data_IF_718577824252
#
_entry.id   IF_718577824252
#
_cell.length_a   1.000
_cell.length_b   1.000
_cell.length_c   1.000
_cell.angle_alpha   90.00
_cell.angle_beta   90.00
_cell.angle_gamma   90.00
#
_symmetry.space_group_name_H-M   'P 1'
#
loop_
_entity.id
_entity.type
_entity.pdbx_description
1 polymer ?
#
# COMPACT_ATOMS: atom_id res chain seq x y z
N UNK A 1 19.54 -2.07 -5.49
CA UNK A 1 18.88 -1.50 -4.76
C UNK A 1 19.61 -2.07 -3.25
N UNK A 2 19.04 -1.46 -1.89
CA UNK A 2 20.03 -1.46 -0.64
C UNK A 2 19.21 -2.66 -0.45
N UNK A 3 19.96 -3.43 0.50
CA UNK A 3 19.74 -4.81 1.23
C UNK A 3 18.02 -4.50 2.44
N UNK A 4 18.72 -3.35 2.98
CA UNK A 4 17.56 -2.27 3.83
C UNK A 4 16.89 -1.40 3.53
N UNK A 5 16.44 -1.40 2.09
CA UNK A 5 15.35 -1.07 1.69
C UNK A 5 13.77 -0.72 2.18
N UNK A 6 13.28 -0.17 2.30
CA UNK A 6 11.85 0.21 2.97
C UNK A 6 11.13 0.10 1.55
N UNK A 7 10.27 -0.92 1.14
CA UNK A 7 9.73 -1.31 0.11
C UNK A 7 7.96 -1.24 0.48
N UNK A 8 7.35 -0.28 -0.34
CA UNK A 8 5.65 -0.56 -0.18
C UNK A 8 4.96 -0.84 -1.57
N UNK A 9 4.27 -2.16 -1.00
CA UNK A 9 3.16 -2.87 -1.68
C UNK A 9 2.00 -2.41 -2.27
N UNK A 10 1.26 -1.83 -3.05
CA UNK A 10 -0.09 -1.34 -2.84
C UNK A 10 -0.83 -2.52 -3.34
N UNK A 11 -1.78 -2.66 -2.86
CA UNK A 11 -2.49 -3.91 -3.69
C UNK A 11 -3.63 -3.60 -2.61
N UNK A 12 -4.89 -2.62 -2.64
CA UNK A 12 -6.04 -2.60 -1.70
C UNK A 12 -7.37 -3.64 -2.07
N UNK A 13 -7.53 -4.21 -2.76
CA UNK A 13 -8.58 -4.96 -3.23
C UNK A 13 -8.29 -6.12 -4.83
N UNK A 14 -9.04 -7.01 -4.79
CA UNK A 14 -9.73 -7.53 -3.85
C UNK A 14 -9.18 -8.59 -3.45
N UNK A 15 -10.44 -9.29 -2.11
CA UNK A 15 -9.97 -10.46 -1.67
C UNK A 15 -8.74 -11.24 -2.20
N UNK A 16 -9.27 -12.02 -3.49
CA UNK A 16 -8.81 -12.79 -4.21
C UNK A 16 -7.98 -12.32 -4.91
N UNK A 17 -7.43 -11.72 -5.57
CA UNK A 17 -6.49 -10.83 -6.26
C UNK A 17 -5.01 -10.01 -5.26
N UNK A 18 -5.97 -9.93 -3.89
CA UNK A 18 -4.38 -9.54 -2.96
C UNK A 18 -4.08 -10.97 -2.49
N UNK A 19 -5.01 -11.42 -2.18
CA UNK A 19 -3.97 -13.22 -1.75
C UNK A 19 -3.37 -13.78 -3.43
N UNK A 20 -3.18 -13.71 -4.35
CA UNK A 20 -2.73 -13.76 -5.51
C UNK A 20 -1.53 -13.17 -5.64
N UNK A 21 -1.40 -12.02 -4.94
CA UNK A 21 -0.03 -11.24 -4.87
C UNK A 21 0.71 -11.52 -3.65
N UNK A 22 0.22 -12.37 -2.82
CA UNK A 22 1.35 -12.80 -1.60
C UNK A 22 2.63 -13.32 -2.00
N UNK A 23 2.91 -14.36 -3.28
CA UNK A 23 3.52 -14.85 -3.74
C UNK A 23 5.23 -13.46 -3.29
N UNK A 24 4.68 -12.21 -4.15
CA UNK A 24 4.95 -11.38 -4.54
C UNK A 24 6.09 -10.61 -3.34
N UNK A 25 5.44 -10.80 -2.25
CA UNK A 25 5.85 -10.58 -0.93
C UNK A 25 7.08 -11.11 -0.53
N UNK A 26 6.73 -12.95 -0.43
CA UNK A 26 7.47 -13.85 -0.20
C UNK A 26 8.90 -13.93 -1.60
N UNK A 27 8.64 -13.08 -2.79
CA UNK A 27 9.81 -13.05 -3.53
C UNK A 27 10.75 -12.03 -2.99
N UNK A 28 10.33 -10.71 -2.40
CA UNK A 28 10.86 -9.74 -1.69
C UNK A 28 11.44 -10.19 -0.75
N UNK A 29 10.92 -10.47 0.04
CA UNK A 29 11.64 -11.12 1.05
C UNK A 29 12.84 -11.98 1.21
N UNK A 30 12.46 -13.00 0.34
CA UNK A 30 13.58 -14.18 -0.24
C UNK A 30 14.67 -13.66 -0.60
N UNK A 31 14.73 -12.55 -1.65
CA UNK A 31 15.69 -11.72 -2.12
C UNK A 31 16.42 -10.67 -1.36
N UNK A 32 15.73 -10.40 -0.68
CA UNK A 32 16.38 -9.05 0.31
C UNK A 32 15.79 -9.47 1.64
N UNK A 33 16.58 -10.43 2.48
CA UNK A 33 15.73 -10.59 3.59
C UNK A 33 16.13 -9.46 4.88
N UNK A 34 16.65 -8.53 4.47
CA UNK A 34 16.71 -6.77 4.93
C UNK A 34 16.06 -6.27 4.72
N UNK A 35 15.14 -6.49 3.97
CA UNK A 35 14.28 -4.85 3.43
C UNK A 35 13.35 -5.03 4.65
N UNK A 36 12.76 -3.64 4.48
CA UNK A 36 11.03 -3.83 5.22
C UNK A 36 10.35 -3.60 4.43
N UNK A 37 9.44 -4.41 4.36
CA UNK A 37 7.59 -4.69 4.08
C UNK A 37 6.45 -4.34 4.29
N UNK A 38 6.46 -3.08 3.66
CA UNK A 38 5.44 -2.83 4.23
C UNK A 38 3.63 -2.95 3.02
N UNK A 39 2.78 -3.73 3.47
CA UNK A 39 1.82 -3.32 2.36
C UNK A 39 0.58 -2.74 2.65
N UNK A 40 0.03 -2.03 1.59
CA UNK A 40 -0.76 -1.01 1.88
C UNK A 40 -2.38 -1.79 1.27
N UNK A 41 -3.41 -2.20 2.27
CA UNK A 41 -4.33 -2.88 1.47
C UNK A 41 -5.75 -2.08 2.06
N UNK A 42 -6.83 -2.25 1.71
CA UNK A 42 -8.01 -2.58 2.29
C UNK A 42 -8.52 -3.15 3.54
N UNK A 43 -9.73 -2.76 4.10
CA UNK A 43 -10.05 -3.03 5.27
C UNK A 43 -10.09 -4.50 5.10
N UNK A 44 -11.11 -4.90 4.19
CA UNK A 44 -11.48 -6.78 4.09
C UNK A 44 -10.64 -7.79 4.06
N UNK A 45 -9.41 -7.11 3.07
CA UNK A 45 -8.02 -8.16 3.15
C UNK A 45 -7.42 -8.17 4.26
N UNK A 46 -7.35 -7.10 4.91
CA UNK A 46 -6.39 -6.75 6.05
C UNK A 46 -6.20 -8.30 6.91
N UNK A 47 -7.09 -9.11 7.42
CA UNK A 47 -7.40 -9.81 8.37
C UNK A 47 -6.50 -10.82 7.91
N UNK A 48 -6.48 -11.25 6.28
CA UNK A 48 -6.03 -12.36 5.47
C UNK A 48 -5.00 -11.86 5.52
N UNK A 49 -3.87 -11.03 5.92
CA UNK A 49 -2.53 -10.41 5.21
C UNK A 49 -1.78 -10.82 7.11
N UNK A 50 -2.57 -10.44 8.19
CA UNK A 50 -2.25 -10.35 9.43
C UNK A 50 -0.72 -11.35 9.81
N UNK A 51 -1.25 -12.62 9.27
CA UNK A 51 -0.74 -13.57 9.78
C UNK A 51 0.67 -13.89 8.70
N UNK A 52 0.76 -13.18 7.57
CA UNK A 52 1.81 -13.09 6.59
C UNK A 52 3.10 -13.10 6.75
N UNK A 53 4.15 -13.80 7.48
CA UNK A 53 5.57 -14.04 7.90
C UNK A 53 6.42 -13.13 7.27
N UNK A 54 6.09 -12.69 5.73
CA UNK A 54 6.86 -11.70 4.83
C UNK A 54 6.68 -10.42 4.87
N UNK A 55 5.40 -9.79 5.74
CA UNK A 55 4.97 -8.65 5.53
C UNK A 55 5.35 -8.41 6.61
N UNK A 56 6.08 -6.85 7.06
CA UNK A 56 6.78 -6.25 8.30
C UNK A 56 5.83 -5.39 8.75
N UNK A 57 4.92 -4.69 7.70
CA UNK A 57 3.92 -3.93 8.49
C UNK A 57 3.08 -3.93 7.55
N UNK A 58 1.60 -3.70 7.95
CA UNK A 58 0.39 -3.73 7.57
C UNK A 58 -0.47 -2.62 7.78
N UNK A 59 -0.93 -1.90 6.80
CA UNK A 59 -1.28 -0.32 6.51
C UNK A 59 -2.97 -0.60 6.06
N UNK A 60 -3.88 -0.13 6.10
CA UNK A 60 -4.78 0.10 6.20
C UNK A 60 -5.84 1.10 5.61
N UNK A 61 -5.55 1.24 4.59
CA UNK A 61 -6.37 2.39 4.00
C UNK A 61 -8.15 2.45 3.56
N UNK A 62 -8.92 2.94 4.36
CA UNK A 62 -10.20 2.63 3.89
C UNK A 62 -11.07 3.22 2.56
N UNK A 63 -10.51 2.73 2.09
CA UNK A 63 -10.73 3.22 0.34
C UNK A 63 -12.24 2.87 -0.08
N UNK A 64 -13.06 2.75 0.69
CA UNK A 64 -14.50 2.10 0.28
C UNK A 64 -15.17 3.42 0.94
N UNK A 65 -14.93 3.70 2.01
CA UNK A 65 -15.15 4.66 3.10
C UNK A 65 -14.89 6.15 2.35
N UNK A 66 -14.13 6.13 1.49
CA UNK A 66 -13.11 7.36 0.71
C UNK A 66 -14.22 7.46 -0.21
N UNK A 67 -14.90 6.63 -1.00
CA UNK A 67 -15.08 6.71 -2.56
C UNK A 67 -16.47 7.15 -1.56
N UNK A 68 -16.76 6.20 -0.32
CA UNK A 68 -18.45 7.04 -0.17
C UNK A 68 -18.89 8.13 -0.02
N UNK A 69 -17.86 8.72 0.64
CA UNK A 69 -17.55 10.32 1.25
C UNK A 69 -17.82 11.30 -0.07
N UNK A 70 -16.99 10.49 -1.26
CA UNK A 70 -16.96 11.65 -2.34
C UNK A 70 -18.59 11.52 -3.08
N UNK A 71 -19.14 9.93 -3.02
CA UNK A 71 -20.32 10.13 -3.18
C UNK A 71 -21.40 10.70 -3.01
N UNK A 72 -21.10 10.64 -1.78
CA UNK A 72 -22.19 11.85 -0.69
C UNK A 72 -21.53 13.40 -0.81
N UNK A 73 -21.45 13.70 -1.67
CA UNK A 73 -20.19 15.18 -1.31
C UNK A 73 -19.99 15.11 -0.25
N UNK A 74 -19.46 14.56 0.68
CA UNK A 74 -18.71 14.91 2.00
C UNK A 74 -17.12 14.84 1.37
N UNK A 75 -16.85 16.07 1.37
CA UNK A 75 -15.09 16.81 0.59
C UNK A 75 -14.18 17.00 1.70
N UNK A 76 -14.94 17.25 2.96
CA UNK A 76 -14.31 17.38 3.71
C UNK A 76 -13.56 16.04 4.23
N UNK A 77 -13.93 15.13 5.10
CA UNK A 77 -13.57 13.83 5.34
C UNK A 77 -12.83 12.98 4.39
N UNK A 78 -13.33 13.19 2.85
CA UNK A 78 -12.04 12.46 1.74
C UNK A 78 -10.99 12.87 1.83
N UNK A 79 -10.84 14.33 2.00
CA UNK A 79 -9.89 15.01 2.00
C UNK A 79 -8.89 14.92 3.28
N UNK A 80 -9.81 14.68 4.49
CA UNK A 80 -8.69 14.18 5.73
C UNK A 80 -7.95 12.92 5.36
N UNK A 81 -9.25 11.64 4.93
CA UNK A 81 -8.49 10.44 4.71
C UNK A 81 -7.21 10.50 3.70
N UNK A 82 -7.48 11.21 2.97
CA UNK A 82 -6.54 11.65 1.41
C UNK A 82 -5.11 12.30 2.01
N UNK A 83 -5.37 13.15 3.02
CA UNK A 83 -3.87 14.00 3.69
C UNK A 83 -3.45 13.21 4.63
N UNK A 84 -4.38 11.96 5.42
CA UNK A 84 -2.64 10.89 6.25
C UNK A 84 -2.66 10.05 5.73
N UNK A 85 -3.34 9.86 4.50
CA UNK A 85 -2.39 8.70 3.66
C UNK A 85 -0.90 9.81 3.27
N UNK A 86 -1.40 10.76 2.46
CA UNK A 86 -0.25 11.46 2.12
C UNK A 86 0.73 11.68 3.15
N UNK A 87 0.33 12.21 4.39
CA UNK A 87 1.28 11.76 5.50
C UNK A 87 2.05 11.07 5.92
N UNK A 88 1.63 10.29 6.04
CA UNK A 88 2.03 8.82 6.10
C UNK A 88 3.13 8.48 5.47
N UNK A 89 2.79 8.31 3.94
CA UNK A 89 3.86 7.80 3.17
C UNK A 89 4.85 8.46 3.19
N UNK A 90 4.70 10.07 3.29
CA UNK A 90 5.98 10.98 3.06
C UNK A 90 6.84 10.79 4.46
N UNK A 91 6.13 10.58 5.69
CA UNK A 91 6.74 10.20 6.98
C UNK A 91 7.62 8.68 6.97
N UNK A 92 7.39 7.51 6.15
CA UNK A 92 7.67 6.76 5.88
C UNK A 92 8.58 6.28 5.00
N UNK A 93 9.16 7.63 4.11
CA UNK A 93 10.01 7.35 3.21
C UNK A 93 10.36 6.65 2.48
N UNK A 94 9.43 5.65 1.68
CA UNK A 94 9.69 4.55 0.94
C UNK A 94 10.87 4.73 -0.44
N UNK A 95 11.52 3.62 0.05
CA UNK A 95 12.75 3.57 -1.03
C UNK A 95 11.95 2.96 -2.39
N UNK A 96 11.26 2.16 -2.45
CA UNK A 96 10.79 1.87 -3.91
C UNK A 96 9.00 1.41 -3.10
N UNK A 97 8.10 1.79 -4.20
CA UNK A 97 6.95 1.62 -4.34
C UNK A 97 6.39 0.99 -5.39
N UNK A 98 5.80 -0.57 -5.27
CA UNK A 98 5.03 -1.52 -6.07
C UNK A 98 4.10 -1.02 -6.19
N UNK A 99 3.23 -0.84 -7.19
CA UNK A 99 1.67 -0.53 -7.88
C UNK A 99 1.16 -2.43 -8.48
N UNK A 100 1.26 -3.45 -7.92
CA UNK A 100 0.32 -4.21 -8.54
C UNK A 100 -1.32 -3.68 -8.54
N UNK A 101 -1.78 -2.98 -8.12
CA UNK A 101 -3.37 -2.93 -8.63
C UNK A 101 -3.52 -2.03 -9.46
N UNK A 102 -2.65 -1.18 -10.09
CA UNK A 102 -2.47 -0.87 -11.64
C UNK A 102 -4.00 0.22 -11.70
N UNK A 103 -4.43 0.67 -10.91
CA UNK A 103 -5.63 1.64 -11.10
C UNK A 103 -4.53 2.94 -10.66
N UNK A 104 -5.41 4.13 -11.57
CA UNK A 104 -5.53 5.48 -11.55
C UNK A 104 -5.07 5.97 -10.06
N UNK A 105 -5.90 5.78 -9.46
CA UNK A 105 -5.85 6.49 -7.92
C UNK A 105 -4.52 5.71 -6.73
N UNK A 106 -3.97 3.85 -7.28
CA UNK A 106 -3.24 3.68 -6.53
C UNK A 106 -2.00 4.62 -7.28
N UNK A 107 -2.05 4.65 -8.85
CA UNK A 107 -0.84 5.40 -9.18
C UNK A 107 -0.57 6.62 -8.64
N UNK A 108 -1.68 7.35 -8.50
CA UNK A 108 -1.00 8.42 -7.42
C UNK A 108 -1.08 8.57 -6.64
N UNK A 109 -1.30 7.09 -5.34
CA UNK A 109 -0.54 6.88 -4.49
C UNK A 109 1.01 6.92 -4.02
N UNK A 110 1.18 6.23 -5.37
CA UNK A 110 2.97 5.80 -5.61
C UNK A 110 3.55 6.88 -6.11
N UNK A 111 2.79 7.94 -6.40
CA UNK A 111 3.28 9.37 -7.05
C UNK A 111 3.77 10.18 -5.48
N UNK A 112 2.53 10.21 -4.66
CA UNK A 112 2.42 10.82 -3.58
C UNK A 112 3.62 10.24 -2.80
N UNK A 113 3.93 9.00 -2.57
CA UNK A 113 4.91 8.84 -1.68
C UNK A 113 6.46 9.10 -2.23
N UNK A 114 6.92 10.10 -3.01
CA UNK A 114 7.81 10.36 -3.51
C UNK A 114 9.02 9.24 -3.42
N UNK A 115 9.07 8.16 -3.60
CA UNK A 115 9.53 7.17 -3.73
C UNK A 115 10.77 7.34 -4.88
N UNK A 116 11.91 6.76 -4.89
CA UNK A 116 12.94 6.87 -5.87
C UNK A 116 12.74 6.23 -6.59
N UNK A 117 12.37 4.88 -6.51
CA UNK A 117 11.73 3.74 -7.56
C UNK A 117 9.98 3.49 -7.41
N UNK A 118 9.75 3.84 -8.46
CA UNK A 118 8.00 3.43 -8.72
C UNK A 118 8.23 2.52 -9.62
N UNK A 119 7.26 1.51 -9.32
CA UNK A 119 7.04 0.33 -10.13
C UNK A 119 5.71 0.08 -10.38
N UNK A 120 4.60 0.05 -11.41
CA UNK A 120 3.44 0.14 -11.69
C UNK A 120 2.56 0.08 -13.04
#
# INVERSE_FOLDING_TARGET
MPPAAKILLIRLSSIGDVLHCTPVARALKTAWPASRLTWLTGAVAADLLAENPYIDELHVWPRETWEAHLRNHRLTPAWQLSRDLRQWLLREKFDIVLDVHGLFITGLIAYASRAGIRIG
#
